data_IF_599495979619
#
_entry.id   IF_599495979619
#
_cell.length_a   1.000
_cell.length_b   1.000
_cell.length_c   1.000
_cell.angle_alpha   90.00
_cell.angle_beta   90.00
_cell.angle_gamma   90.00
#
_symmetry.space_group_name_H-M   'P 1'
#
loop_
_entity.id
_entity.type
_entity.pdbx_description
1 polymer ?
#
# COMPACT_ATOMS: atom_id res chain seq x y z
N UNK A 1 -40.45 18.68 -10.14
CA UNK A 1 -40.27 16.85 -10.31
C UNK A 1 -38.56 16.97 -10.16
N UNK A 2 -38.02 16.01 -9.37
CA UNK A 2 -36.35 15.94 -10.11
C UNK A 2 -35.85 15.99 -11.37
N UNK A 3 -34.69 16.42 -12.33
CA UNK A 3 -34.85 16.30 -13.32
C UNK A 3 -34.35 14.77 -13.31
N UNK A 4 -34.17 13.92 -14.37
CA UNK A 4 -33.27 13.07 -14.40
C UNK A 4 -32.20 13.18 -14.38
N UNK A 5 -31.47 13.84 -15.18
CA UNK A 5 -29.82 14.04 -14.98
C UNK A 5 -29.00 14.08 -13.88
N UNK A 6 -30.07 15.52 -12.83
CA UNK A 6 -29.51 16.09 -12.11
C UNK A 6 -29.42 14.85 -11.19
N UNK A 7 -31.08 14.27 -11.16
CA UNK A 7 -31.21 13.12 -9.67
C UNK A 7 -30.28 11.89 -9.66
N UNK A 8 -30.00 11.37 -11.22
CA UNK A 8 -28.57 10.76 -11.47
C UNK A 8 -27.52 11.01 -10.81
N UNK A 9 -26.53 12.34 -11.33
CA UNK A 9 -25.41 13.10 -10.81
C UNK A 9 -25.87 12.79 -9.30
N UNK A 10 -26.58 13.19 -8.51
CA UNK A 10 -26.11 13.46 -7.34
C UNK A 10 -26.20 11.74 -6.21
N UNK A 11 -27.13 11.13 -6.88
CA UNK A 11 -27.15 10.07 -6.12
C UNK A 11 -25.54 8.93 -6.56
N UNK A 12 -24.95 9.63 -7.57
CA UNK A 12 -23.29 9.10 -8.35
C UNK A 12 -22.46 9.59 -6.90
N UNK A 13 -22.57 10.92 -6.81
CA UNK A 13 -21.79 11.80 -6.05
C UNK A 13 -21.73 11.17 -4.82
N UNK A 14 -23.33 10.97 -4.31
CA UNK A 14 -23.52 10.54 -2.87
C UNK A 14 -23.28 8.98 -2.50
N UNK A 15 -22.84 8.54 -3.74
CA UNK A 15 -22.24 6.80 -3.72
C UNK A 15 -20.82 7.08 -3.22
N UNK A 16 -20.38 7.88 -4.28
CA UNK A 16 -18.65 8.45 -4.10
C UNK A 16 -17.80 8.86 -2.97
N UNK A 17 -18.86 9.73 -2.19
CA UNK A 17 -18.82 9.99 -0.57
C UNK A 17 -18.92 8.84 0.25
N UNK A 18 -19.72 8.24 -0.08
CA UNK A 18 -20.06 7.54 0.76
C UNK A 18 -18.82 5.98 0.67
N UNK A 19 -18.40 5.92 -0.73
CA UNK A 19 -17.32 4.79 -0.82
C UNK A 19 -15.56 5.29 0.04
N UNK A 20 -15.45 6.61 -0.25
CA UNK A 20 -14.62 7.15 0.23
C UNK A 20 -14.63 7.14 1.78
N UNK A 21 -15.37 7.53 2.37
CA UNK A 21 -15.64 7.22 3.34
C UNK A 21 -15.65 6.34 4.25
N UNK A 22 -16.22 5.34 3.61
CA UNK A 22 -16.12 3.55 3.90
C UNK A 22 -14.42 3.41 4.06
N UNK A 23 -13.93 3.78 2.70
CA UNK A 23 -12.49 3.43 3.05
C UNK A 23 -11.61 4.58 3.75
N UNK A 24 -11.31 5.60 3.87
CA UNK A 24 -11.17 6.62 5.15
C UNK A 24 -11.67 5.92 6.42
N UNK A 25 -12.31 5.59 6.98
CA UNK A 25 -12.86 4.87 8.03
C UNK A 25 -11.96 3.09 8.37
N UNK A 26 -12.33 2.75 7.40
CA UNK A 26 -11.09 1.33 7.35
C UNK A 26 -9.66 1.61 7.43
N UNK A 27 -9.35 2.78 6.65
CA UNK A 27 -7.66 2.95 7.25
C UNK A 27 -7.43 3.60 8.25
N UNK A 28 -8.37 4.52 8.89
CA UNK A 28 -8.12 5.38 10.47
C UNK A 28 -8.02 3.57 11.35
N UNK A 29 -8.65 2.75 10.94
CA UNK A 29 -9.35 1.50 11.82
C UNK A 29 -7.55 0.26 11.81
N UNK A 30 -7.41 0.56 10.41
CA UNK A 30 -5.79 -0.32 10.47
C UNK A 30 -4.82 0.70 11.23
N UNK A 31 -5.05 1.91 11.09
CA UNK A 31 -3.92 2.52 11.59
C UNK A 31 -3.91 2.47 13.35
N UNK A 32 -5.22 2.52 13.92
CA UNK A 32 -5.53 2.26 15.37
C UNK A 32 -5.07 0.60 16.01
N UNK A 33 -4.96 -0.10 14.85
CA UNK A 33 -4.94 -1.60 14.93
C UNK A 33 -3.41 -1.55 15.58
N UNK A 34 -2.58 -0.91 14.14
CA UNK A 34 -1.01 -0.89 14.20
C UNK A 34 -0.49 0.06 15.17
N UNK A 35 -1.19 0.83 15.90
CA UNK A 35 -0.79 1.75 17.08
C UNK A 35 -0.68 0.98 18.30
N UNK A 36 -2.04 0.06 18.88
CA UNK A 36 -2.22 -1.30 19.39
C UNK A 36 -1.28 -2.02 19.69
N UNK A 37 -0.96 -2.53 18.34
CA UNK A 37 0.10 -3.61 18.26
C UNK A 37 1.51 -3.27 19.14
N UNK A 38 1.78 -1.96 18.53
CA UNK A 38 2.90 -1.16 18.92
C UNK A 38 3.09 -0.70 20.53
N UNK A 39 1.83 -0.66 20.93
CA UNK A 39 1.96 -0.19 22.66
C UNK A 39 2.05 -1.61 22.92
N UNK A 40 1.14 -2.80 22.94
CA UNK A 40 1.34 -3.90 23.30
C UNK A 40 2.71 -4.60 23.30
N UNK A 41 3.66 -4.56 22.24
CA UNK A 41 4.50 -5.16 21.94
C UNK A 41 5.43 -4.12 23.00
N UNK A 42 5.44 -2.83 23.26
CA UNK A 42 6.66 -2.00 23.79
C UNK A 42 6.03 -2.31 25.46
N UNK A 43 4.56 -2.95 25.86
CA UNK A 43 4.51 -2.86 26.93
C UNK A 43 4.79 -4.37 27.54
N UNK A 44 5.64 -5.65 26.49
CA UNK A 44 5.95 -6.57 27.17
C UNK A 44 7.78 -6.81 27.22
N UNK A 45 8.31 -5.66 26.81
CA UNK A 45 9.63 -5.32 26.91
C UNK A 45 9.52 -3.99 28.26
N UNK A 46 8.58 -3.59 28.37
CA UNK A 46 8.67 -2.04 29.48
C UNK A 46 9.54 -2.46 30.31
N UNK A 47 10.39 -1.38 30.74
CA UNK A 47 11.41 -0.89 31.74
C UNK A 47 10.75 0.44 32.63
N UNK A 48 10.42 0.24 33.39
CA UNK A 48 10.25 1.71 34.24
C UNK A 48 11.16 2.58 34.46
N UNK A 49 12.86 1.83 34.32
CA UNK A 49 13.29 3.16 34.74
C UNK A 49 14.23 3.15 33.52
N UNK A 50 13.86 3.02 32.35
CA UNK A 50 14.46 3.52 31.11
C UNK A 50 13.13 4.66 30.31
N UNK A 51 14.40 5.96 30.47
CA UNK A 51 13.63 7.06 30.40
C UNK A 51 12.80 7.18 28.92
N UNK A 52 13.46 6.05 27.92
CA UNK A 52 13.66 5.93 26.41
C UNK A 52 12.12 5.26 26.27
N UNK A 53 12.18 3.99 27.01
CA UNK A 53 10.71 3.73 27.19
C UNK A 53 9.54 4.65 27.97
N UNK A 54 9.97 4.96 29.23
CA UNK A 54 8.73 6.06 29.25
C UNK A 54 8.40 6.98 28.31
N UNK A 55 9.25 7.95 27.56
CA UNK A 55 8.86 8.55 26.35
C UNK A 55 8.13 7.99 25.38
N UNK A 56 8.27 6.80 24.94
CA UNK A 56 7.73 6.13 23.96
C UNK A 56 6.51 5.80 24.04
N UNK A 57 6.25 5.18 25.49
CA UNK A 57 4.89 4.76 25.76
C UNK A 57 3.68 6.20 26.03
N UNK A 58 4.42 7.39 26.15
CA UNK A 58 3.93 8.45 26.84
C UNK A 58 3.29 8.98 25.32
N UNK A 59 4.40 8.70 23.80
CA UNK A 59 3.64 9.06 22.43
C UNK A 59 3.03 8.03 22.18
N UNK A 60 3.04 6.88 22.16
CA UNK A 60 2.28 5.84 21.86
C UNK A 60 0.43 6.03 22.50
N UNK A 61 0.64 6.60 23.64
CA UNK A 61 -0.59 7.09 24.06
C UNK A 61 -1.76 8.09 23.48
N UNK A 62 -0.59 9.37 23.40
CA UNK A 62 -1.07 10.78 22.79
C UNK A 62 -1.71 9.69 20.98
N UNK A 63 -1.01 9.03 20.55
CA UNK A 63 -1.12 8.55 19.15
C UNK A 63 -2.02 7.83 18.88
N UNK A 64 -2.45 7.02 20.40
CA UNK A 64 -3.43 5.86 19.83
C UNK A 64 -4.85 6.69 20.45
N UNK A 65 -4.99 7.95 21.13
CA UNK A 65 -6.19 8.31 21.61
C UNK A 65 -6.49 9.30 20.01
N UNK A 66 -5.37 10.31 19.65
CA UNK A 66 -5.39 10.77 18.26
C UNK A 66 -6.55 9.54 16.99
N UNK A 67 -5.63 8.55 16.97
CA UNK A 67 -6.22 7.67 16.14
C UNK A 67 -7.80 6.81 16.34
N UNK A 68 -8.19 6.93 17.68
CA UNK A 68 -9.41 6.54 18.19
C UNK A 68 -10.19 7.94 17.45
N UNK A 69 -9.93 8.83 18.19
CA UNK A 69 -10.82 10.28 17.34
C UNK A 69 -11.02 10.33 16.03
N UNK A 70 -9.88 9.71 15.37
CA UNK A 70 -9.97 9.76 14.10
C UNK A 70 -10.64 8.78 13.52
N UNK A 71 -10.95 7.47 14.08
CA UNK A 71 -11.80 6.33 14.19
C UNK A 71 -13.28 7.44 14.01
N UNK A 72 -13.72 7.67 15.46
CA UNK A 72 -14.58 8.15 15.67
C UNK A 72 -15.29 8.91 14.72
N UNK A 73 -14.54 10.40 14.03
CA UNK A 73 -14.82 11.44 13.32
C UNK A 73 -15.46 10.44 12.21
N UNK A 74 -14.19 9.50 11.44
CA UNK A 74 -15.00 8.85 10.33
C UNK A 74 -15.89 8.13 10.37
N UNK A 75 -16.18 7.45 11.05
CA UNK A 75 -17.78 6.82 11.62
C UNK A 75 -18.95 7.28 11.66
N UNK A 76 -18.52 8.68 12.09
CA UNK A 76 -19.89 9.82 11.82
C UNK A 76 -20.21 10.32 10.46
N UNK A 77 -18.82 10.75 9.99
CA UNK A 77 -18.99 10.77 8.58
C UNK A 77 -19.68 9.77 7.46
N UNK A 78 -19.24 8.53 7.62
CA UNK A 78 -19.55 7.64 6.61
C UNK A 78 -20.95 7.19 7.21
N UNK A 79 -21.86 7.81 8.57
CA UNK A 79 -23.15 7.66 8.81
C UNK A 79 -23.46 8.67 8.13
N UNK A 80 -23.45 10.03 8.06
CA UNK A 80 -23.97 11.08 7.26
C UNK A 80 -24.26 10.79 5.80
N UNK A 81 -22.96 10.32 5.18
CA UNK A 81 -23.25 9.83 3.75
C UNK A 81 -24.35 9.16 3.34
N UNK A 82 -24.55 7.82 4.37
CA UNK A 82 -25.34 6.78 4.22
C UNK A 82 -26.33 7.04 4.61
N UNK A 83 -26.99 8.42 5.18
CA UNK A 83 -28.12 9.14 5.13
C UNK A 83 -28.12 9.72 4.05
N UNK A 84 -27.39 10.91 3.71
CA UNK A 84 -27.46 11.77 2.19
C UNK A 84 -27.73 10.02 1.32
N UNK A 85 -26.94 9.49 1.15
CA UNK A 85 -27.41 8.87 -0.36
C UNK A 85 -28.80 8.04 0.13
N UNK A 86 -29.11 7.74 0.63
CA UNK A 86 -30.33 7.05 1.18
C UNK A 86 -31.52 7.78 0.53
N UNK A 87 -31.29 9.70 1.19
CA UNK A 87 -32.15 10.58 0.60
C UNK A 87 -32.04 10.49 -0.46
N UNK A 88 -30.90 10.57 -1.72
CA UNK A 88 -30.83 10.92 -2.78
C UNK A 88 -31.54 9.64 -3.75
N UNK A 89 -31.09 8.89 -3.26
CA UNK A 89 -32.28 7.10 -3.39
C UNK A 89 -32.95 7.20 -3.45
N UNK A 90 -33.96 7.64 -2.48
CA UNK A 90 -35.63 8.41 -2.45
C UNK A 90 -35.91 8.90 -3.65
N UNK A 91 -35.22 10.02 -3.62
CA UNK A 91 -35.40 11.00 -4.97
C UNK A 91 -35.53 10.21 -6.13
N UNK A 92 -34.40 9.27 -6.52
CA UNK A 92 -34.27 9.11 -7.61
C UNK A 92 -35.16 7.67 -8.04
N UNK A 93 -35.56 6.73 -6.91
CA UNK A 93 -36.38 6.26 -6.80
C UNK A 93 -37.66 5.93 -7.95
N UNK A 94 -38.19 7.06 -8.21
CA UNK A 94 -39.17 7.33 -8.98
C UNK A 94 -38.79 6.98 -10.34
N UNK A 95 -37.57 7.16 -10.65
CA UNK A 95 -36.54 6.63 -12.43
C UNK A 95 -36.24 5.28 -12.47
N UNK A 96 -36.54 4.65 -11.19
CA UNK A 96 -36.42 2.89 -11.39
C UNK A 96 -37.42 2.14 -12.27
N UNK A 97 -38.50 2.38 -12.73
CA UNK A 97 -39.37 1.97 -13.32
C UNK A 97 -38.57 1.53 -14.81
N UNK A 98 -38.29 0.41 -15.58
CA UNK A 98 -37.53 0.08 -16.52
C UNK A 98 -38.86 0.39 -17.94
N UNK A 99 -40.29 0.50 -17.86
CA UNK A 99 -41.00 0.53 -18.46
C UNK A 99 -41.02 1.86 -19.11
N UNK A 100 -41.20 2.81 -18.01
CA UNK A 100 -40.98 4.47 -18.39
C UNK A 100 -39.71 4.94 -18.67
N UNK A 101 -38.85 4.56 -17.92
CA UNK A 101 -37.57 5.13 -18.29
C UNK A 101 -36.48 4.33 -19.29
N UNK A 102 -36.90 3.23 -19.94
CA UNK A 102 -35.97 2.92 -21.28
C UNK A 102 -35.97 4.13 -22.20
N UNK A 103 -37.31 5.08 -22.18
CA UNK A 103 -37.61 6.12 -23.36
C UNK A 103 -36.35 7.04 -22.88
N UNK A 104 -35.66 7.17 -21.92
CA UNK A 104 -34.63 8.18 -21.64
C UNK A 104 -33.20 7.83 -21.79
N UNK A 105 -33.06 6.90 -22.25
CA UNK A 105 -31.93 5.85 -22.75
C UNK A 105 -31.53 6.76 -24.35
N UNK A 106 -30.22 6.34 -24.49
CA UNK A 106 -29.67 6.52 -25.86
C UNK A 106 -29.61 5.59 -26.32
N UNK A 107 -30.40 5.68 -28.17
CA UNK A 107 -31.01 4.20 -29.07
C UNK A 107 -29.45 4.11 -29.80
N UNK A 108 -28.04 4.78 -29.09
CA UNK A 108 -26.69 4.59 -30.08
C UNK A 108 -26.30 3.77 -29.27
N UNK A 109 -26.76 3.40 -28.40
CA UNK A 109 -26.09 2.24 -27.79
C UNK A 109 -26.72 0.68 -27.10
N UNK A 110 -26.08 -0.08 -27.13
CA UNK A 110 -26.33 -1.39 -26.93
C UNK A 110 -27.05 -1.49 -25.39
N UNK A 111 -28.08 -2.28 -24.71
CA UNK A 111 -28.02 -3.00 -23.40
C UNK A 111 -27.19 -4.15 -23.06
N UNK A 112 -26.31 -4.25 -22.49
CA UNK A 112 -25.50 -4.96 -21.95
C UNK A 112 -26.13 -5.66 -20.78
N UNK A 113 -26.93 -7.57 -20.97
CA UNK A 113 -27.56 -7.74 -20.14
C UNK A 113 -26.70 -8.86 -19.07
N UNK A 114 -26.02 -8.61 -17.81
CA UNK A 114 -25.21 -9.41 -17.50
C UNK A 114 -25.91 -10.39 -16.64
N UNK A 115 -25.55 -11.41 -16.30
CA UNK A 115 -26.14 -13.05 -15.48
C UNK A 115 -26.65 -11.99 -14.10
N UNK A 116 -27.25 -12.88 -13.38
CA UNK A 116 -27.65 -12.54 -12.06
C UNK A 116 -28.21 -13.90 -11.19
N UNK A 117 -27.93 -14.38 -9.99
CA UNK A 117 -28.10 -15.81 -9.83
C UNK A 117 -29.26 -15.16 -8.33
N UNK A 118 -30.45 -15.71 -8.49
CA UNK A 118 -31.14 -15.48 -7.48
C UNK A 118 -31.81 -16.46 -6.72
N UNK A 119 -31.58 -16.26 -5.65
CA UNK A 119 -31.88 -17.34 -4.42
C UNK A 119 -33.52 -16.60 -3.80
N UNK A 120 -34.10 -17.47 -3.45
CA UNK A 120 -35.42 -17.16 -2.86
C UNK A 120 -35.64 -18.04 -1.05
N UNK A 121 -35.79 -17.72 -0.84
CA UNK A 121 -36.36 -18.59 0.73
C UNK A 121 -37.44 -18.17 0.92
N UNK A 122 -38.89 -19.22 1.75
CA UNK A 122 -39.91 -18.41 1.77
C UNK A 122 -39.48 -18.34 3.85
N UNK A 123 -40.05 -17.14 4.74
CA UNK A 123 -40.02 -17.51 6.25
C UNK A 123 -41.35 -16.93 6.90
N UNK A 124 -41.36 -17.55 8.15
CA UNK A 124 -42.59 -16.82 8.98
C UNK A 124 -41.55 -16.01 9.76
N UNK A 125 -41.72 -15.27 10.03
CA UNK A 125 -41.14 -14.06 10.89
C UNK A 125 -42.02 -13.36 11.45
N UNK A 126 -42.08 -13.14 13.35
CA UNK A 126 -43.30 -12.27 13.57
C UNK A 126 -44.70 -12.64 13.16
N UNK A 127 -45.41 -13.74 12.51
CA UNK A 127 -46.59 -13.97 12.40
C UNK A 127 -46.79 -13.72 10.60
N UNK A 128 -45.74 -12.65 10.28
CA UNK A 128 -46.03 -11.92 9.10
C UNK A 128 -44.86 -13.13 7.78
N UNK A 129 -45.24 -13.64 6.58
CA UNK A 129 -44.66 -14.41 5.85
C UNK A 129 -43.96 -13.15 4.90
N UNK A 130 -42.76 -13.77 4.88
CA UNK A 130 -41.96 -13.12 3.95
C UNK A 130 -41.07 -13.65 3.02
N UNK A 131 -40.50 -13.47 1.86
CA UNK A 131 -39.75 -13.86 0.73
C UNK A 131 -38.55 -13.02 0.82
N UNK A 132 -37.26 -13.88 1.25
CA UNK A 132 -36.17 -13.69 1.34
C UNK A 132 -35.59 -14.05 -0.07
N UNK A 133 -35.19 -12.48 -0.55
CA UNK A 133 -34.40 -12.77 -2.01
C UNK A 133 -33.15 -12.12 -1.76
N UNK A 134 -32.07 -13.23 -2.08
CA UNK A 134 -30.85 -12.74 -2.24
C UNK A 134 -30.57 -12.91 -4.08
N UNK A 135 -29.82 -11.61 -4.17
CA UNK A 135 -29.18 -11.20 -5.56
C UNK A 135 -27.78 -11.69 -5.50
N UNK A 136 -27.12 -12.10 -6.99
CA UNK A 136 -25.87 -12.54 -7.16
C UNK A 136 -25.37 -11.65 -7.97
N UNK A 137 -25.10 -10.53 -8.77
CA UNK A 137 -24.41 -10.36 -10.00
C UNK A 137 -22.83 -11.58 -9.91
N UNK A 138 -23.00 -11.44 -11.40
CA UNK A 138 -21.81 -12.41 -12.01
C UNK A 138 -20.70 -11.51 -11.88
N UNK A 139 -19.39 -12.24 -12.08
CA UNK A 139 -18.08 -11.68 -11.26
C UNK A 139 -17.66 -10.46 -12.32
N UNK A 140 -17.79 -10.56 -13.40
CA UNK A 140 -17.42 -9.86 -14.33
C UNK A 140 -18.76 -8.03 -13.58
N UNK A 141 -19.48 -8.01 -13.23
CA UNK A 141 -20.36 -6.67 -12.40
C UNK A 141 -19.48 -6.08 -11.25
N UNK A 142 -18.52 -7.15 -10.52
CA UNK A 142 -18.28 -6.31 -9.55
C UNK A 142 -16.68 -5.73 -9.45
N UNK A 143 -16.87 -4.79 -9.48
CA UNK A 143 -15.23 -4.15 -9.58
C UNK A 143 -15.16 -3.54 -8.00
N UNK A 144 -14.61 -4.63 -7.49
CA UNK A 144 -14.01 -4.05 -5.98
C UNK A 144 -12.61 -3.67 -5.73
N UNK A 145 -12.32 -2.40 -6.19
CA UNK A 145 -11.04 -2.17 -6.22
C UNK A 145 -10.23 -1.96 -4.51
N UNK A 146 -9.32 -2.62 -4.25
CA UNK A 146 -8.65 -2.78 -2.85
C UNK A 146 -7.72 -1.88 -2.93
N UNK A 147 -7.34 -0.26 -2.60
CA UNK A 147 -6.41 0.68 -2.94
C UNK A 147 -5.37 0.73 -2.11
N UNK A 148 -5.64 0.26 -0.94
CA UNK A 148 -4.72 0.53 0.43
C UNK A 148 -3.81 -0.98 0.12
N UNK A 149 -2.37 -0.98 -0.12
CA UNK A 149 -1.73 -1.62 0.11
C UNK A 149 -1.07 -2.49 1.49
N UNK A 150 -0.97 -3.63 1.19
CA UNK A 150 -0.62 -4.70 2.28
C UNK A 150 0.62 -4.51 2.83
N UNK A 151 1.34 -5.18 3.80
CA UNK A 151 2.66 -4.80 4.23
C UNK A 151 3.57 -5.94 3.36
N UNK A 152 2.91 -7.12 2.99
CA UNK A 152 3.69 -7.75 2.00
C UNK A 152 3.71 -7.22 0.50
N UNK A 153 2.58 -6.41 0.09
CA UNK A 153 2.72 -5.49 -1.33
C UNK A 153 3.75 -4.59 -1.21
N UNK A 154 3.95 -3.82 0.09
CA UNK A 154 5.01 -3.00 0.43
C UNK A 154 6.49 -3.54 0.25
N UNK A 155 6.82 -4.92 0.98
CA UNK A 155 8.06 -5.37 0.94
C UNK A 155 8.22 -5.72 -0.59
N UNK A 156 7.56 -6.58 -1.34
CA UNK A 156 7.11 -6.49 -2.67
C UNK A 156 7.42 -5.39 -3.52
N UNK A 157 7.17 -4.55 -2.99
CA UNK A 157 7.64 -3.01 -3.53
C UNK A 157 8.79 -2.57 -3.79
N UNK A 158 9.55 -2.42 -2.04
CA UNK A 158 10.56 -2.55 -1.89
C UNK A 158 11.85 -3.10 -2.99
N UNK A 159 11.71 -4.43 -2.65
CA UNK A 159 12.31 -5.28 -3.54
C UNK A 159 12.16 -5.08 -4.93
N UNK A 160 11.36 -4.83 -5.73
CA UNK A 160 10.86 -4.70 -7.28
C UNK A 160 12.02 -3.46 -7.18
N UNK A 161 12.11 -1.79 -6.50
CA UNK A 161 12.70 -1.16 -6.61
C UNK A 161 13.96 -1.22 -6.43
N UNK A 162 14.48 -1.84 -5.26
CA UNK A 162 15.77 -2.33 -5.15
C UNK A 162 16.52 -3.18 -6.50
N UNK A 163 15.45 -3.88 -7.23
CA UNK A 163 15.89 -4.31 -8.19
C UNK A 163 16.24 -3.75 -9.36
N UNK A 164 15.14 -2.53 -9.51
CA UNK A 164 14.93 -1.55 -10.55
C UNK A 164 16.34 -0.63 -10.41
N UNK A 165 16.93 -0.80 -9.16
CA UNK A 165 17.75 0.33 -9.08
C UNK A 165 19.57 -0.76 -8.92
N UNK A 166 19.27 -1.43 -8.42
CA UNK A 166 20.45 -2.88 -9.26
C UNK A 166 20.39 -2.75 -10.76
N UNK A 167 19.33 -2.77 -11.46
CA UNK A 167 19.23 -2.99 -12.97
C UNK A 167 19.87 -1.69 -13.89
N UNK A 168 20.10 -0.54 -13.39
CA UNK A 168 20.29 0.90 -13.05
C UNK A 168 20.42 0.93 -14.58
N UNK A 169 18.99 1.41 -15.45
CA UNK A 169 18.50 1.32 -16.82
C UNK A 169 18.81 0.38 -17.88
N UNK A 170 19.42 -0.43 -17.67
CA UNK A 170 19.60 -2.17 -18.22
C UNK A 170 17.91 -2.55 -18.59
N UNK A 171 17.49 -2.30 -19.53
CA UNK A 171 16.18 -2.92 -19.54
C UNK A 171 15.58 -4.37 -19.53
N UNK A 172 16.21 -5.15 -19.61
CA UNK A 172 16.41 -6.71 -19.53
C UNK A 172 16.57 -6.85 -18.04
N UNK A 173 17.30 -5.89 -17.28
CA UNK A 173 17.34 -6.46 -15.99
C UNK A 173 16.09 -5.94 -15.10
N UNK A 174 15.53 -4.62 -15.37
CA UNK A 174 14.41 -3.96 -15.36
C UNK A 174 13.36 -4.89 -15.58
N UNK A 175 13.08 -5.57 -17.26
CA UNK A 175 11.76 -6.42 -17.21
C UNK A 175 11.79 -8.06 -16.51
N UNK A 176 12.94 -8.19 -15.72
CA UNK A 176 13.28 -9.02 -14.53
C UNK A 176 12.54 -8.90 -13.13
N UNK A 177 12.91 -7.32 -13.16
CA UNK A 177 12.23 -7.11 -11.60
C UNK A 177 11.08 -6.70 -11.75
N UNK A 178 10.15 -6.44 -12.61
CA UNK A 178 8.82 -6.24 -13.51
C UNK A 178 8.32 -7.69 -13.53
N UNK A 179 9.00 -8.69 -14.11
CA UNK A 179 8.78 -10.23 -13.96
C UNK A 179 8.81 -11.05 -12.55
N UNK A 180 8.76 -10.33 -11.46
CA UNK A 180 9.21 -11.24 -10.13
C UNK A 180 8.32 -10.73 -9.57
N UNK A 181 8.10 -9.02 -9.63
CA UNK A 181 6.60 -8.49 -9.09
C UNK A 181 5.39 -9.18 -9.37
N UNK A 182 5.35 -9.05 -10.88
CA UNK A 182 4.30 -9.79 -11.82
C UNK A 182 3.87 -10.98 -10.82
N UNK A 183 4.98 -11.94 -10.91
CA UNK A 183 4.48 -13.33 -10.36
C UNK A 183 4.11 -13.92 -9.27
N UNK A 184 4.43 -12.57 -8.22
CA UNK A 184 3.96 -12.79 -7.03
C UNK A 184 2.39 -12.14 -6.91
N UNK A 185 2.05 -10.76 -7.37
CA UNK A 185 0.99 -10.23 -7.37
C UNK A 185 -0.20 -9.99 -9.08
N UNK A 186 0.32 -10.59 -9.35
CA UNK A 186 -0.18 -10.89 -11.02
C UNK A 186 -0.44 -9.07 -11.86
N UNK A 187 -0.17 -9.07 -13.16
CA UNK A 187 -0.09 -7.67 -13.88
C UNK A 187 -0.22 -6.26 -13.69
N UNK A 188 -1.64 -6.37 -13.44
CA UNK A 188 -2.62 -5.30 -12.91
C UNK A 188 -2.32 -4.78 -11.45
N UNK A 189 -2.32 -5.60 -10.42
CA UNK A 189 -2.08 -5.32 -9.27
C UNK A 189 -0.61 -4.94 -9.04
N UNK A 190 0.22 -6.40 -9.47
CA UNK A 190 2.08 -5.23 -9.38
C UNK A 190 2.31 -3.77 -10.18
N UNK A 191 1.14 -3.70 -10.73
CA UNK A 191 1.58 -1.95 -11.68
C UNK A 191 0.79 -1.12 -10.36
N UNK A 192 -0.12 -1.37 -9.88
CA UNK A 192 -0.69 -0.58 -8.88
C UNK A 192 -0.03 -0.42 -7.57
N UNK A 193 0.78 -1.62 -7.23
CA UNK A 193 1.49 -1.45 -6.24
C UNK A 193 2.58 -0.32 -6.25
N UNK A 194 3.76 -0.39 -7.31
CA UNK A 194 4.50 0.20 -7.57
C UNK A 194 4.50 1.72 -7.72
N UNK A 195 3.11 2.10 -8.45
CA UNK A 195 2.48 3.58 -8.89
C UNK A 195 2.38 3.73 -7.63
N UNK A 196 1.95 3.33 -6.90
CA UNK A 196 1.35 3.80 -5.43
C UNK A 196 2.42 3.69 -4.29
N UNK A 197 3.73 3.00 -4.23
CA UNK A 197 4.70 2.76 -3.06
C UNK A 197 5.83 2.90 -3.94
N UNK A 198 6.40 4.51 -4.29
CA UNK A 198 7.66 4.87 -4.83
C UNK A 198 8.94 5.65 -4.03
N UNK A 199 9.95 5.00 -4.58
CA UNK A 199 11.24 5.83 -3.58
C UNK A 199 10.86 7.35 -3.97
N UNK A 200 11.29 7.89 -3.00
CA UNK A 200 11.58 9.64 -2.64
C UNK A 200 12.33 9.94 -3.76
N UNK A 201 13.41 9.24 -3.90
CA UNK A 201 14.32 10.04 -4.99
C UNK A 201 14.93 9.68 -6.15
N UNK A 202 13.70 8.81 -6.97
CA UNK A 202 13.67 8.70 -8.18
C UNK A 202 14.69 8.71 -9.20
N UNK A 203 14.32 10.37 -8.92
CA UNK A 203 15.65 11.44 -10.12
C UNK A 203 17.33 10.61 -9.93
N UNK A 204 17.65 10.24 -9.00
CA UNK A 204 18.46 9.47 -8.20
C UNK A 204 19.22 8.28 -8.82
N UNK A 205 17.88 7.70 -9.61
CA UNK A 205 18.41 6.33 -9.94
C UNK A 205 19.82 5.92 -10.67
N UNK A 206 20.64 5.29 -10.76
CA UNK A 206 21.64 5.00 -10.92
C UNK A 206 21.85 4.45 -13.15
N UNK A 207 22.65 4.74 -13.53
CA UNK A 207 22.93 4.05 -14.90
C UNK A 207 24.12 3.68 -15.21
N UNK A 208 23.92 2.31 -15.26
CA UNK A 208 24.97 1.57 -16.01
C UNK A 208 25.53 1.23 -17.09
N UNK A 209 27.15 1.53 -17.29
CA UNK A 209 27.41 1.86 -18.92
C UNK A 209 27.72 0.58 -19.71
N UNK A 210 27.53 -0.76 -18.42
CA UNK A 210 27.64 -2.03 -19.17
C UNK A 210 26.24 -3.40 -18.40
N UNK A 211 26.09 -3.42 -18.96
CA UNK A 211 25.01 -4.89 -18.31
C UNK A 211 25.65 -5.70 -17.22
N UNK A 212 26.76 -5.99 -17.05
CA UNK A 212 27.28 -6.60 -15.66
C UNK A 212 28.40 -5.62 -14.58
N UNK A 213 28.75 -4.95 -15.39
CA UNK A 213 28.62 -3.41 -13.92
C UNK A 213 27.28 -3.88 -12.80
N UNK A 214 27.62 -4.18 -11.30
CA UNK A 214 27.33 -3.97 -9.83
C UNK A 214 27.04 -2.60 -9.71
N UNK A 215 26.03 -3.04 -9.60
CA UNK A 215 25.06 -1.56 -8.65
C UNK A 215 24.39 -1.84 -7.08
N UNK A 216 25.52 -2.02 -6.12
CA UNK A 216 25.20 -2.31 -4.72
C UNK A 216 23.89 -1.41 -4.16
N UNK A 217 22.98 -1.75 -3.80
CA UNK A 217 21.77 -0.83 -3.50
C UNK A 217 21.73 -0.35 -1.92
N UNK A 218 21.88 0.36 -1.32
CA UNK A 218 21.59 0.82 0.24
C UNK A 218 20.10 0.99 0.04
N UNK A 219 19.01 0.46 0.90
CA UNK A 219 17.69 0.54 1.36
C UNK A 219 17.28 1.25 2.24
N UNK A 220 16.84 2.04 2.55
CA UNK A 220 16.66 3.17 3.34
C UNK A 220 15.41 3.61 3.91
N UNK A 221 14.40 3.73 4.74
CA UNK A 221 13.60 4.61 4.75
C UNK A 221 14.28 5.78 5.65
N UNK A 222 15.50 6.07 6.17
CA UNK A 222 15.84 7.31 6.58
C UNK A 222 16.75 7.80 6.07
N UNK A 223 16.32 9.09 5.52
CA UNK A 223 17.93 9.53 4.67
C UNK A 223 19.12 10.28 5.13
N UNK A 224 20.30 9.84 4.69
CA UNK A 224 21.39 10.36 5.24
C UNK A 224 21.31 11.64 4.68
N UNK A 225 22.57 12.12 5.20
CA UNK A 225 23.23 13.94 4.66
C UNK A 225 24.17 12.68 3.55
N UNK A 226 23.70 13.90 2.60
CA UNK A 226 24.62 13.94 0.84
C UNK A 226 26.54 13.40 1.68
N UNK A 227 27.49 13.69 2.44
CA UNK A 227 28.00 13.67 3.21
C UNK A 227 27.94 12.28 3.35
N UNK A 228 27.34 11.63 4.72
CA UNK A 228 27.53 10.79 4.88
C UNK A 228 27.27 9.58 3.94
N UNK A 229 26.12 9.60 2.69
CA UNK A 229 25.94 8.93 1.59
C UNK A 229 26.64 8.88 0.91
N UNK A 230 27.83 9.41 0.75
CA UNK A 230 29.66 9.35 -0.25
C UNK A 230 30.32 8.54 0.73
N UNK A 231 30.48 8.83 1.95
CA UNK A 231 30.82 7.98 2.89
C UNK A 231 30.73 6.63 3.13
N UNK A 232 29.64 6.19 3.49
CA UNK A 232 28.62 5.24 3.13
C UNK A 232 29.22 4.01 1.71
N UNK A 233 28.78 4.99 0.36
CA UNK A 233 29.08 4.65 -0.65
C UNK A 233 30.90 3.95 -1.12
N UNK A 234 31.44 5.11 -0.93
CA UNK A 234 33.37 4.72 -0.91
C UNK A 234 33.15 3.31 0.24
N UNK A 235 32.85 3.19 1.64
CA UNK A 235 33.34 2.42 2.24
C UNK A 235 32.67 0.78 1.90
N UNK A 236 31.44 0.79 1.44
CA UNK A 236 30.45 -0.40 0.98
C UNK A 236 31.20 -0.64 -0.18
N UNK A 237 31.52 -0.01 -1.62
CA UNK A 237 32.38 -0.71 -2.62
C UNK A 237 33.43 -1.37 -2.23
N UNK A 238 34.39 -0.64 -1.08
CA UNK A 238 35.85 -1.28 -0.97
C UNK A 238 35.67 -2.17 -0.09
N UNK A 239 34.46 -2.48 1.13
CA UNK A 239 34.43 -3.40 1.50
C UNK A 239 33.99 -4.68 0.31
N UNK A 240 33.58 -4.59 -0.12
CA UNK A 240 32.61 -5.71 -1.53
C UNK A 240 33.84 -6.32 -2.27
N UNK A 241 34.83 -5.36 -2.73
CA UNK A 241 35.93 -5.35 -3.49
C UNK A 241 37.26 -6.02 -2.65
N UNK A 242 36.98 -5.88 -1.36
CA UNK A 242 38.12 -6.37 -0.38
C UNK A 242 37.48 -8.01 -0.08
N UNK A 243 36.50 -8.44 -0.83
CA UNK A 243 36.11 -9.90 -0.73
C UNK A 243 36.71 -11.09 0.71
N UNK A 244 36.59 -9.87 1.53
CA UNK A 244 37.13 -10.41 3.25
C UNK A 244 38.63 -10.55 3.40
N UNK A 245 39.11 -10.00 2.75
CA UNK A 245 40.54 -9.20 2.91
C UNK A 245 41.03 -7.81 3.98
N UNK A 246 41.25 -8.73 5.38
CA UNK A 246 41.38 -7.95 6.23
C UNK A 246 42.10 -6.78 6.68
N UNK A 247 43.08 -6.58 5.43
CA UNK A 247 44.01 -4.85 5.81
C UNK A 247 43.15 -4.01 4.88
N UNK A 248 42.30 -4.50 4.10
CA UNK A 248 41.38 -3.49 3.30
C UNK A 248 40.17 -2.99 4.13
N UNK A 249 39.83 -3.55 4.98
CA UNK A 249 38.45 -4.07 5.34
C UNK A 249 38.82 -2.91 6.79
N UNK A 250 40.04 -2.93 7.29
CA UNK A 250 40.57 -2.11 8.82
C UNK A 250 40.86 -0.63 8.01
N UNK A 251 41.53 -0.54 6.74
CA UNK A 251 41.47 0.60 6.04
C UNK A 251 40.41 1.36 5.73
N UNK A 252 39.48 0.47 4.96
CA UNK A 252 38.21 1.36 5.14
C UNK A 252 37.58 1.80 5.95
N UNK A 253 37.44 0.96 7.07
CA UNK A 253 36.99 1.22 8.51
C UNK A 253 37.47 2.38 8.87
N UNK A 254 38.79 2.63 9.33
CA UNK A 254 39.40 3.81 9.69
C UNK A 254 39.12 4.82 8.57
N UNK A 255 39.09 4.59 7.64
CA UNK A 255 38.64 6.16 6.46
C UNK A 255 37.16 6.74 6.65
N UNK A 256 36.40 5.39 7.09
CA UNK A 256 34.97 6.02 7.38
C UNK A 256 34.87 6.56 8.66
N UNK A 257 35.58 6.11 9.47
CA UNK A 257 35.42 6.89 10.91
C UNK A 257 36.42 8.18 10.83
N UNK A 258 36.86 8.36 10.26
CA UNK A 258 37.62 10.03 9.86
C UNK A 258 36.97 10.65 9.06
N UNK A 259 35.76 10.03 8.45
CA UNK A 259 35.10 11.08 7.39
C UNK A 259 33.56 11.53 8.39
N UNK A 260 32.76 10.66 9.24
CA UNK A 260 31.92 10.66 9.81
C UNK A 260 31.83 10.62 10.97
N UNK A 261 32.94 10.19 12.00
CA UNK A 261 33.08 9.79 13.25
C UNK A 261 32.61 8.62 13.78
N UNK A 262 33.04 8.04 14.89
CA UNK A 262 33.18 6.50 15.47
C UNK A 262 31.59 6.19 15.40
N UNK A 263 30.73 7.05 16.08
CA UNK A 263 29.55 6.64 16.52
C UNK A 263 28.53 6.45 15.07
N UNK A 264 28.85 7.47 14.00
CA UNK A 264 28.17 7.18 13.02
C UNK A 264 28.72 6.36 12.12
N UNK A 265 29.96 6.10 11.72
CA UNK A 265 30.66 4.63 11.17
C UNK A 265 29.92 3.71 11.55
N UNK A 266 29.72 3.38 12.59
CA UNK A 266 29.24 2.22 13.34
C UNK A 266 27.59 2.27 13.20
N UNK A 267 27.18 3.22 13.21
CA UNK A 267 25.52 3.33 13.14
C UNK A 267 25.50 2.87 11.43
N UNK A 268 26.31 3.48 10.42
CA UNK A 268 26.40 2.64 9.00
C UNK A 268 26.55 1.37 8.57
N UNK A 269 27.69 0.87 9.30
CA UNK A 269 28.04 -0.27 8.84
C UNK A 269 26.58 -1.37 9.49
N UNK A 270 26.14 -0.78 10.75
CA UNK A 270 24.96 -2.15 11.01
C UNK A 270 23.57 -1.60 10.17
N UNK A 271 23.47 -0.49 9.78
CA UNK A 271 22.02 -0.28 9.50
C UNK A 271 22.09 -0.09 8.05
N UNK A 272 22.99 0.43 7.32
CA UNK A 272 22.99 1.00 6.09
C UNK A 272 23.77 -0.08 5.00
N UNK A 273 23.76 -1.60 5.25
CA UNK A 273 24.73 -2.51 4.25
C UNK A 273 23.40 -2.65 2.89
N UNK A 274 24.56 -2.73 1.55
CA UNK A 274 23.53 -3.04 0.56
C UNK A 274 22.51 -4.05 0.45
N UNK A 275 21.32 -4.55 -0.02
CA UNK A 275 20.44 -5.44 0.44
C UNK A 275 21.17 -6.46 -0.69
N UNK A 276 21.76 -5.99 -1.78
CA UNK A 276 22.41 -7.09 -2.44
C UNK A 276 23.99 -7.16 -2.30
N UNK A 277 24.62 -7.42 -1.17
CA UNK A 277 25.86 -6.97 -0.98
C UNK A 277 26.61 -8.17 -1.07
N UNK A 278 25.68 -9.63 -0.89
CA UNK A 278 26.10 -10.90 -1.74
C UNK A 278 26.21 -11.09 -3.25
N UNK A 279 25.72 -10.19 -3.71
CA UNK A 279 25.40 -10.41 -5.37
C UNK A 279 27.15 -10.85 -5.90
N UNK A 280 27.31 -11.74 -6.59
CA UNK A 280 28.45 -12.05 -7.72
C UNK A 280 28.40 -11.60 -8.67
N UNK A 281 29.52 -11.40 -9.16
CA UNK A 281 30.01 -10.85 -10.72
C UNK A 281 29.25 -12.01 -11.75
N UNK A 282 28.55 -11.66 -13.13
CA UNK A 282 28.03 -12.63 -13.54
C UNK A 282 29.04 -13.27 -14.67
N UNK A 283 30.22 -12.71 -14.45
CA UNK A 283 31.75 -13.06 -15.51
C UNK A 283 32.50 -12.44 -14.33
N UNK A 284 33.11 -13.99 -14.81
CA UNK A 284 34.46 -13.69 -14.13
C UNK A 284 35.97 -12.74 -14.81
N UNK A 285 35.39 -12.17 -15.73
CA UNK A 285 36.26 -10.84 -16.12
C UNK A 285 36.53 -9.77 -15.53
N UNK A 286 37.37 -9.38 -14.84
CA UNK A 286 37.87 -8.03 -14.52
C UNK A 286 37.42 -6.94 -14.67
N UNK A 287 36.53 -7.09 -15.77
CA UNK A 287 36.45 -5.45 -16.56
C UNK A 287 34.72 -5.07 -16.59
N UNK A 288 34.54 -5.15 -15.17
CA UNK A 288 33.26 -4.39 -14.83
C UNK A 288 33.27 -3.46 -13.71
N UNK A 289 32.47 -2.52 -13.07
CA UNK A 289 32.46 -1.19 -12.67
C UNK A 289 31.52 -1.63 -11.46
N UNK A 290 31.83 -1.51 -10.01
CA UNK A 290 31.50 -1.35 -9.17
C UNK A 290 30.71 -0.38 -8.31
N UNK A 291 29.49 0.47 -8.49
CA UNK A 291 28.80 1.22 -7.66
C UNK A 291 27.94 1.40 -6.47
N UNK A 292 28.08 1.68 -5.45
CA UNK A 292 27.08 1.80 -4.55
C UNK A 292 25.92 3.13 -4.96
N UNK A 293 24.87 2.89 -5.06
CA UNK A 293 23.68 3.85 -4.27
C UNK A 293 22.36 3.42 -3.73
N UNK A 294 21.67 4.78 -3.53
CA UNK A 294 20.94 4.64 -2.17
C UNK A 294 19.37 5.12 -2.42
N UNK A 295 18.48 3.67 -2.45
CA UNK A 295 17.05 3.87 -2.89
C UNK A 295 16.74 4.38 -1.15
N UNK A 296 15.77 5.64 -1.02
CA UNK A 296 14.92 6.36 -0.18
C UNK A 296 13.52 5.80 -0.32
N UNK A 297 13.18 5.17 0.88
CA UNK A 297 11.38 4.76 0.99
C UNK A 297 10.87 5.51 2.01
N UNK A 298 9.78 5.93 1.48
CA UNK A 298 8.62 6.70 2.59
C UNK A 298 8.74 5.94 3.72
N UNK A 299 8.87 6.28 4.85
CA UNK A 299 8.54 5.95 6.20
C UNK A 299 7.22 5.01 6.29
N UNK A 300 7.44 4.18 7.07
CA UNK A 300 6.41 2.97 7.09
C UNK A 300 5.39 3.63 7.76
N UNK A 301 5.37 4.38 8.73
CA UNK A 301 3.94 5.38 9.34
C UNK A 301 3.21 6.94 8.30
N UNK A 302 4.39 7.17 7.49
CA UNK A 302 3.53 7.30 6.34
C UNK A 302 2.99 6.97 5.14
N UNK A 303 2.98 5.87 5.09
CA UNK A 303 2.90 4.27 4.42
C UNK A 303 1.27 4.06 4.63
N UNK A 304 -0.03 4.37 4.83
CA UNK A 304 -1.42 3.83 5.23
C UNK A 304 -1.28 2.08 4.45
N UNK A 305 -0.84 1.26 5.22
CA UNK A 305 -0.25 -0.31 5.13
C UNK A 305 -1.88 -1.06 5.91
N UNK A 306 -2.01 -2.42 5.16
CA UNK A 306 -2.68 -3.51 6.40
C UNK A 306 -2.40 -4.86 6.14
N UNK A 307 -2.62 -5.51 7.49
CA UNK A 307 -1.44 -6.74 7.49
C UNK A 307 -2.48 -7.80 6.59
N UNK A 308 -3.42 -8.27 5.95
CA UNK A 308 -3.86 -9.13 5.36
C UNK A 308 -5.04 -8.05 3.98
N UNK A 309 -4.87 -8.72 2.61
CA UNK A 309 -5.46 -8.46 1.95
C UNK A 309 -7.28 -9.11 2.38
N UNK A 310 -8.52 -8.35 2.22
CA UNK A 310 -9.88 -8.80 2.00
C UNK A 310 -10.24 -9.81 1.81
N UNK A 311 -10.61 -11.17 2.00
CA UNK A 311 -11.40 -11.77 1.52
C UNK A 311 -13.15 -11.35 2.09
N UNK A 312 -13.84 -10.53 1.70
CA UNK A 312 -14.80 -10.26 2.30
C UNK A 312 -15.77 -11.62 1.67
N UNK A 313 -16.01 -12.08 2.47
CA UNK A 313 -17.53 -13.05 2.28
C UNK A 313 -18.47 -12.24 1.88
N UNK A 314 -19.18 -12.20 0.75
CA UNK A 314 -20.10 -11.33 0.58
C UNK A 314 -21.31 -11.37 1.76
N UNK A 315 -21.42 -9.94 2.24
CA UNK A 315 -22.83 -10.04 3.06
C UNK A 315 -23.71 -9.82 1.93
N UNK A 316 -24.62 -11.02 2.07
CA UNK A 316 -26.02 -11.03 0.96
C UNK A 316 -26.97 -9.61 1.09
N UNK A 317 -26.58 -8.77 0.28
CA UNK A 317 -27.89 -7.28 0.03
C UNK A 317 -29.11 -8.35 0.25
N UNK A 318 -29.62 -7.62 1.47
CA UNK A 318 -31.06 -8.58 2.21
C UNK A 318 -32.21 -7.29 1.90
N UNK A 319 -32.45 -7.58 0.61
CA UNK A 319 -33.65 -6.66 0.52
C UNK A 319 -35.00 -7.39 0.86
N UNK A 320 -35.58 -6.52 2.03
CA UNK A 320 -37.03 -6.99 3.02
C UNK A 320 -38.06 -6.26 2.00
N UNK A 321 -38.58 -6.97 1.06
CA UNK A 321 -40.18 -6.49 0.35
C UNK A 321 -40.83 -6.78 1.42
N UNK A 322 -41.53 -5.45 2.13
CA UNK A 322 -42.89 -5.94 2.65
C UNK A 322 -43.82 -5.84 1.80
N UNK A 323 -44.79 -6.80 1.37
CA UNK A 323 -45.84 -7.41 0.81
C UNK A 323 -46.70 -6.10 0.63
N UNK A 324 -47.77 -5.59 -0.19
CA UNK A 324 -48.50 -5.07 -0.25
C UNK A 324 -49.73 -5.62 0.69
#
# INVERSE_FOLDING_TARGET
MPDFNQSREQLQQSRDEKAQAQKSLFDAKEQLRTIETRQAELERTFDPHNQDHIVRRNRLKEERAAAHASVEKNNSLLNKFKEVEAAHFKDWAVFTDPRTQIANFSDQYPFLMLPVRIETRFKVDNQKKQMWVRIYPDECAVDTFEETLTEIEVASAKQYWINVWRAGGIEDQERGAWRSIAASHRSGRAAWIIENYRPLNETKKPVKAKADDIVLVIATDQPLSDADLTAAAEFWQVIWLAAGDKTKVDEATDKLKLAVGDARAAEIIEKYQPANFDQKPATTDTAFDVKVSTVVFPLPEDTQTKKHSWSMRRGSMFCRTDSF
#
